data_IF_199203619017
#
_entry.id   IF_199203619017
#
_cell.length_a   1.000
_cell.length_b   1.000
_cell.length_c   1.000
_cell.angle_alpha   90.00
_cell.angle_beta   90.00
_cell.angle_gamma   90.00
#
_symmetry.space_group_name_H-M   'P 1'
#
loop_
_entity.id
_entity.type
_entity.pdbx_description
1 polymer ?
#
# COMPACT_ATOMS: atom_id res chain seq x y z
N UNK A 1 -0.54 -14.22 9.48
CA UNK A 1 -1.98 -14.12 8.99
C UNK A 1 -2.18 -13.20 8.14
N UNK A 2 -2.26 -13.12 6.80
CA UNK A 2 -2.18 -12.03 6.08
C UNK A 2 -3.43 -11.77 5.55
N UNK A 3 -4.37 -11.24 6.31
CA UNK A 3 -6.03 -10.85 6.01
C UNK A 3 -5.83 -10.60 4.55
N UNK A 4 -5.98 -10.45 3.60
CA UNK A 4 -5.34 -10.44 2.12
C UNK A 4 -6.14 -8.87 1.91
N UNK A 5 -5.36 -8.07 1.50
CA UNK A 5 -6.24 -6.72 1.16
C UNK A 5 -7.54 -6.23 0.07
N UNK A 6 -7.61 -8.03 -0.27
CA UNK A 6 -8.31 -8.39 -1.26
C UNK A 6 -10.29 -8.57 -0.17
N UNK A 7 -10.23 -8.79 0.72
CA UNK A 7 -10.81 -9.17 1.94
C UNK A 7 -11.22 -7.60 2.23
N UNK A 8 -10.55 -6.78 2.32
CA UNK A 8 -10.84 -5.23 3.05
C UNK A 8 -11.50 -4.74 1.74
N UNK A 9 -10.98 -4.45 0.60
CA UNK A 9 -11.64 -4.00 -0.68
C UNK A 9 -12.74 -4.20 -1.23
N UNK A 10 -12.66 -6.20 -1.24
CA UNK A 10 -14.03 -6.76 -1.46
C UNK A 10 -15.24 -6.57 -0.84
N UNK A 11 -15.27 -6.11 0.74
CA UNK A 11 -16.14 -5.97 1.49
C UNK A 11 -16.56 -4.32 1.60
N UNK A 12 -15.69 -3.33 0.54
CA UNK A 12 -16.67 -1.85 0.65
C UNK A 12 -17.19 -1.66 -0.96
N UNK A 13 -17.03 -2.16 -2.03
CA UNK A 13 -17.85 -2.05 -2.93
C UNK A 13 -18.39 -3.52 -3.46
N UNK A 14 -19.76 -3.01 -3.45
CA UNK A 14 -20.71 -4.70 -4.51
C UNK A 14 -19.62 -4.47 -5.91
N UNK A 15 -18.22 -5.03 -5.97
CA UNK A 15 -17.52 -5.07 -7.14
C UNK A 15 -18.49 -5.75 -8.34
N UNK A 16 -18.40 -5.35 -9.60
CA UNK A 16 -19.34 -6.28 -10.23
C UNK A 16 -18.89 -6.83 -10.66
N UNK A 17 -19.10 -8.29 -10.83
CA UNK A 17 -17.75 -9.73 -11.11
C UNK A 17 -16.89 -9.56 -10.36
N UNK A 18 -16.56 -10.95 -10.14
CA UNK A 18 -15.57 -11.10 -9.38
C UNK A 18 -14.03 -10.70 -10.28
N UNK A 19 -13.57 -10.29 -9.40
CA UNK A 19 -12.14 -9.91 -10.04
C UNK A 19 -11.37 -10.74 -10.36
N UNK A 20 -10.66 -11.40 -11.79
CA UNK A 20 -10.15 -12.10 -12.14
C UNK A 20 -8.97 -12.62 -11.40
N UNK A 21 -9.03 -13.71 -10.69
CA UNK A 21 -7.96 -14.17 -9.55
C UNK A 21 -6.73 -13.79 -10.19
N UNK A 22 -5.76 -13.77 -11.80
CA UNK A 22 -4.69 -13.03 -11.62
C UNK A 22 -4.53 -11.48 -11.76
N UNK A 23 -5.46 -11.09 -11.52
CA UNK A 23 -5.68 -9.57 -11.73
C UNK A 23 -5.45 -8.47 -9.59
N UNK A 24 -5.53 -10.12 -9.14
CA UNK A 24 -5.42 -9.81 -7.72
C UNK A 24 -4.25 -9.91 -6.81
N UNK A 25 -3.78 -11.14 -7.70
CA UNK A 25 -1.84 -11.34 -7.42
C UNK A 25 -1.42 -10.03 -7.86
N UNK A 26 -1.20 -9.58 -8.73
CA UNK A 26 -0.78 -8.43 -9.84
C UNK A 26 -0.67 -7.41 -8.98
N UNK A 27 -2.10 -7.19 -7.94
CA UNK A 27 -2.19 -5.86 -7.43
C UNK A 27 -1.48 -6.24 -5.83
N UNK A 28 -1.28 -7.43 -5.36
CA UNK A 28 -0.88 -7.56 -4.23
C UNK A 28 0.80 -7.48 -4.69
N UNK A 29 1.25 -7.89 -5.48
CA UNK A 29 2.86 -8.11 -5.64
C UNK A 29 3.03 -6.50 -6.11
N UNK A 30 2.27 -6.02 -6.64
CA UNK A 30 2.63 -4.13 -6.67
C UNK A 30 2.20 -3.58 -5.40
N UNK A 31 1.53 -3.72 -4.94
CA UNK A 31 1.71 -3.28 -3.29
C UNK A 31 2.86 -3.63 -2.50
N UNK A 32 2.96 -4.69 -2.52
CA UNK A 32 4.38 -4.91 -1.45
C UNK A 32 5.58 -4.29 -2.13
N UNK A 33 5.89 -4.42 -3.02
CA UNK A 33 6.71 -3.57 -4.38
C UNK A 33 6.80 -2.06 -3.62
N UNK A 34 5.55 -1.67 -3.80
CA UNK A 34 5.76 -0.06 -3.43
C UNK A 34 5.81 0.42 -2.01
N UNK A 35 5.29 -0.80 -0.68
CA UNK A 35 5.74 -0.83 0.26
C UNK A 35 7.25 -0.68 0.87
N UNK A 36 7.85 -1.99 -0.05
CA UNK A 36 9.38 -1.60 0.05
C UNK A 36 10.25 -0.40 -0.37
N UNK A 37 9.64 0.30 -1.44
CA UNK A 37 10.13 1.21 -1.88
C UNK A 37 9.80 2.30 -0.86
N UNK A 38 8.66 2.69 0.06
CA UNK A 38 8.69 3.44 1.05
C UNK A 38 8.76 3.27 2.04
N UNK A 39 9.18 2.06 2.82
CA UNK A 39 9.84 1.60 3.29
C UNK A 39 11.59 2.42 3.12
N UNK A 40 11.79 1.95 2.23
CA UNK A 40 13.53 2.42 1.65
C UNK A 40 13.88 3.77 1.77
N UNK A 41 12.71 4.24 1.60
CA UNK A 41 12.76 5.99 1.00
C UNK A 41 12.53 6.78 2.68
N UNK A 42 11.69 6.54 3.40
CA UNK A 42 11.68 6.69 5.08
C UNK A 42 13.01 6.26 5.48
N UNK A 43 13.42 5.11 5.01
CA UNK A 43 14.67 4.49 6.02
C UNK A 43 16.22 5.33 5.57
N UNK A 44 16.09 6.05 4.52
CA UNK A 44 16.67 6.94 3.75
C UNK A 44 17.04 8.59 4.30
N UNK A 45 15.93 8.83 4.77
CA UNK A 45 15.15 10.27 5.10
C UNK A 45 15.13 11.10 3.75
N UNK A 46 14.59 10.23 2.80
CA UNK A 46 13.94 10.80 1.95
C UNK A 46 12.90 10.52 1.59
N UNK A 47 12.14 10.62 2.32
CA UNK A 47 10.68 11.11 2.76
C UNK A 47 10.18 11.12 4.60
N UNK A 48 9.94 12.31 4.78
CA UNK A 48 9.60 12.45 6.08
C UNK A 48 7.91 12.47 6.62
N UNK A 49 6.89 12.68 5.63
CA UNK A 49 5.88 12.89 5.52
C UNK A 49 4.89 12.20 4.57
N UNK A 50 3.54 12.28 4.65
CA UNK A 50 3.00 11.85 3.54
C UNK A 50 3.41 12.33 1.72
N UNK A 51 3.32 13.96 2.29
CA UNK A 51 3.74 14.50 0.91
C UNK A 51 4.86 14.39 0.57
N UNK A 52 5.60 14.17 0.95
CA UNK A 52 7.04 13.65 0.72
C UNK A 52 6.79 12.32 -0.27
N UNK A 53 6.75 11.13 0.41
CA UNK A 53 5.93 9.82 -0.25
C UNK A 53 5.64 10.25 -1.59
N UNK A 54 4.32 10.80 -1.66
CA UNK A 54 3.16 11.00 -2.49
C UNK A 54 3.98 11.56 -4.13
N UNK A 55 4.89 12.79 -3.78
CA UNK A 55 5.63 13.12 -4.72
C UNK A 55 6.76 12.13 -5.44
N UNK A 56 7.49 11.39 -4.50
CA UNK A 56 8.53 10.61 -4.57
C UNK A 56 8.13 9.03 -5.82
N UNK A 57 6.84 8.83 -4.85
CA UNK A 57 6.26 7.38 -5.81
C UNK A 57 5.43 8.16 -6.65
N UNK A 58 5.15 8.76 -6.76
CA UNK A 58 3.85 9.39 -7.90
C UNK A 58 2.75 9.05 -7.20
N UNK A 59 1.75 8.58 -6.54
CA UNK A 59 0.92 8.26 -5.64
C UNK A 59 -0.11 9.77 -5.01
N UNK A 60 -1.17 9.16 -5.17
CA UNK A 60 -2.50 10.20 -4.11
C UNK A 60 -1.85 10.27 -2.81
N UNK A 61 -1.91 11.60 -2.21
CA UNK A 61 -1.88 11.56 -0.80
C UNK A 61 -2.23 10.45 0.35
N UNK A 62 -3.18 10.60 -0.33
CA UNK A 62 -4.50 9.03 0.45
C UNK A 62 -3.42 7.70 0.11
N UNK A 63 -3.10 7.16 -0.82
CA UNK A 63 -2.41 6.15 -0.94
C UNK A 63 -0.84 6.58 -0.34
N UNK A 64 -0.22 7.78 0.12
CA UNK A 64 0.80 7.87 0.97
C UNK A 64 0.41 7.66 2.49
N UNK A 65 -0.70 8.48 2.99
CA UNK A 65 -1.02 8.43 4.14
C UNK A 65 -1.29 7.09 4.46
N UNK A 66 -1.79 6.34 3.76
CA UNK A 66 -2.04 4.30 3.96
C UNK A 66 -0.96 3.99 4.53
N UNK A 67 0.57 3.89 3.16
CA UNK A 67 1.81 3.38 3.54
C UNK A 67 1.59 3.82 4.51
N UNK A 68 2.70 5.25 4.69
CA UNK A 68 2.73 5.27 6.34
C UNK A 68 2.36 4.89 7.50
N UNK A 69 1.10 4.87 7.26
CA UNK A 69 -0.12 4.44 8.85
C UNK A 69 0.35 2.90 8.73
N UNK A 70 0.56 1.90 7.55
CA UNK A 70 1.15 0.60 7.67
C UNK A 70 2.45 0.22 7.82
N UNK A 71 3.23 0.83 7.59
CA UNK A 71 4.73 1.25 7.92
C UNK A 71 4.52 1.48 9.55
N UNK A 72 4.49 2.08 10.21
CA UNK A 72 4.28 2.26 11.19
C UNK A 72 3.58 1.31 12.19
N UNK A 73 2.91 0.48 11.46
CA UNK A 73 2.49 -0.42 12.39
C UNK A 73 3.22 -1.89 12.02
N UNK A 74 3.95 -2.14 10.94
CA UNK A 74 5.13 -3.08 10.60
C UNK A 74 6.29 -2.91 11.20
N UNK A 75 6.41 -1.73 11.99
CA UNK A 75 7.76 -1.29 12.53
C UNK A 75 7.80 -1.36 14.07
N UNK A 76 6.42 -2.12 14.27
CA UNK A 76 5.78 -1.91 16.07
C UNK A 76 6.38 -3.29 16.94
N UNK A 77 6.66 -4.02 16.13
CA UNK A 77 7.04 -5.66 16.41
C UNK A 77 8.41 -6.24 16.89
#
# INVERSE_FOLDING_TARGET
MCRSLVDKVARRRELPGAVEPGLLVLFEDWLEELEAEAASLVARGEANDAGDLARTLGISPAGADFLLARLRQEGGG
#
